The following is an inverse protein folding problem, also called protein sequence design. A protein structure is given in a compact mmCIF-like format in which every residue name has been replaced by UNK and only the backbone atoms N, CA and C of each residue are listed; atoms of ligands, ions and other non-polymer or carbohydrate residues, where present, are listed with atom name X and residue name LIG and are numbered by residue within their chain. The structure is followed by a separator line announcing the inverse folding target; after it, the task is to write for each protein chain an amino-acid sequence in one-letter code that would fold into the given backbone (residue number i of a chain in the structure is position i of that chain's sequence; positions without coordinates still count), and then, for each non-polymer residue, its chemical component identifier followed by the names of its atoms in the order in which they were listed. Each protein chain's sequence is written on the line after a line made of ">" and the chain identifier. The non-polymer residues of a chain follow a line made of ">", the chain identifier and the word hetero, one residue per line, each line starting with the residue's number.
data_IF_930574361480
#
_entry.id   IF_930574361480
#
_cell.length_a   1.000
_cell.length_b   1.000
_cell.length_c   1.000
_cell.angle_alpha   90.00
_cell.angle_beta   90.00
_cell.angle_gamma   90.00
#
_symmetry.space_group_name_H-M   'P 1'
#
loop_
_entity.id
_entity.type
_entity.pdbx_description
1 polymer ?
#
# COMPACT_ATOMS: atom_id res chain seq x y z
N UNK A 1 30.54 11.85 3.12
CA UNK A 1 29.27 12.23 3.82
C UNK A 1 28.34 12.44 3.31
N UNK A 2 26.95 11.75 4.08
CA UNK A 2 26.90 10.57 5.03
C UNK A 2 26.43 9.28 4.75
N UNK A 3 26.71 8.62 5.01
CA UNK A 3 26.21 6.88 5.05
C UNK A 3 26.05 6.29 6.74
N UNK A 4 25.18 7.40 6.96
CA UNK A 4 25.71 6.96 8.93
C UNK A 4 24.09 7.08 9.66
N UNK A 5 23.29 7.21 9.01
CA UNK A 5 21.69 7.36 9.62
C UNK A 5 20.63 5.92 9.42
N UNK A 6 20.99 4.58 8.98
CA UNK A 6 20.04 3.40 9.10
C UNK A 6 20.61 2.55 10.10
N UNK A 7 20.94 3.00 11.02
CA UNK A 7 20.87 1.68 12.85
C UNK A 7 20.83 2.80 13.71
N UNK A 8 19.62 2.70 14.49
CA UNK A 8 19.27 2.88 15.78
C UNK A 8 17.73 2.97 15.81
N UNK A 9 17.09 1.36 17.17
CA UNK A 9 15.89 1.62 17.55
C UNK A 9 15.32 0.43 16.85
N UNK A 10 15.51 -0.68 17.17
CA UNK A 10 14.43 -1.72 16.77
C UNK A 10 13.30 -2.06 18.26
N UNK A 11 12.92 -1.50 18.80
CA UNK A 11 12.45 -1.15 20.03
C UNK A 11 11.15 -0.42 20.00
N UNK A 12 11.28 0.51 19.27
CA UNK A 12 10.16 1.60 19.29
C UNK A 12 9.31 1.09 17.60
N UNK A 13 7.67 0.65 17.35
CA UNK A 13 7.38 1.01 16.86
C UNK A 13 6.75 2.44 16.22
N UNK A 14 6.85 2.50 15.16
CA UNK A 14 7.03 4.54 14.89
C UNK A 14 5.14 4.27 15.33
N UNK A 15 4.96 5.61 15.33
CA UNK A 15 3.73 6.17 15.76
C UNK A 15 3.00 6.18 14.35
N UNK A 16 1.48 5.67 14.80
CA UNK A 16 0.39 5.77 13.65
C UNK A 16 0.13 7.15 13.42
N UNK A 17 0.20 8.22 14.28
CA UNK A 17 0.09 9.68 13.80
C UNK A 17 0.74 10.01 13.01
N UNK A 18 2.13 9.46 12.68
CA UNK A 18 2.87 9.94 11.10
C UNK A 18 1.96 9.64 10.57
N UNK A 19 1.66 8.40 10.07
CA UNK A 19 0.84 8.00 9.05
C UNK A 19 -0.26 9.03 8.81
N UNK A 20 -0.57 9.75 9.69
CA UNK A 20 -1.90 11.23 9.18
C UNK A 20 -0.88 11.84 8.51
N UNK A 21 0.19 12.17 8.59
CA UNK A 21 1.19 13.24 7.63
C UNK A 21 1.14 12.99 6.45
N UNK A 22 1.50 11.43 6.55
CA UNK A 22 2.11 11.01 4.95
C UNK A 22 1.18 10.82 4.10
N UNK A 23 -0.05 10.71 4.31
CA UNK A 23 -1.48 10.38 3.72
C UNK A 23 -1.90 11.97 3.42
N UNK A 24 -1.37 13.10 4.39
CA UNK A 24 -2.35 14.60 4.25
C UNK A 24 -3.75 14.37 4.98
N UNK A 25 -4.03 13.71 5.88
CA UNK A 25 -5.50 13.12 6.71
C UNK A 25 -5.78 12.98 7.56
N UNK A 26 -6.00 13.91 8.59
CA UNK A 26 -6.83 13.22 9.96
C UNK A 26 -7.55 12.47 9.94
N UNK A 27 -7.55 11.31 10.70
CA UNK A 27 -8.88 10.62 10.73
C UNK A 27 -9.73 11.00 12.27
N UNK A 28 -10.82 11.32 11.68
CA UNK A 28 -11.65 11.56 13.05
C UNK A 28 -11.80 10.80 14.20
N UNK A 29 -12.26 9.27 13.44
CA UNK A 29 -12.19 8.20 14.45
C UNK A 29 -10.39 7.15 14.62
N UNK A 30 -9.76 8.02 15.29
CA UNK A 30 -8.08 6.84 15.40
C UNK A 30 -8.37 5.41 15.16
N UNK A 31 -9.50 5.23 15.83
CA UNK A 31 -9.27 3.53 15.56
C UNK A 31 -9.96 3.07 14.62
N UNK A 32 -9.95 3.36 13.44
CA UNK A 32 -10.38 2.88 12.21
C UNK A 32 -8.35 2.96 11.58
N UNK A 33 -7.59 4.00 11.65
CA UNK A 33 -6.55 4.15 11.57
C UNK A 33 -5.96 2.77 12.22
N UNK A 34 -5.57 2.87 13.67
CA UNK A 34 -5.49 1.59 14.54
C UNK A 34 -5.75 0.12 13.45
N UNK A 35 -7.05 -0.16 13.21
CA UNK A 35 -7.57 -0.90 12.66
C UNK A 35 -6.77 -0.94 11.35
N UNK A 36 -6.53 -0.47 10.23
CA UNK A 36 -6.04 -0.43 9.01
C UNK A 36 -5.04 -0.78 9.27
N UNK A 37 -4.18 -0.56 10.30
CA UNK A 37 -2.32 -0.92 10.03
C UNK A 37 -2.76 -2.30 11.12
N UNK A 38 -3.57 -3.20 11.69
CA UNK A 38 -3.28 -4.00 12.33
C UNK A 38 -3.58 -5.66 11.46
N UNK A 39 -2.77 -6.44 11.65
CA UNK A 39 -2.46 -7.49 11.13
C UNK A 39 -3.37 -8.56 11.79
N UNK A 40 -4.34 -9.53 10.99
CA UNK A 40 -5.10 -10.06 12.04
C UNK A 40 -4.36 -11.58 12.76
N UNK A 41 -2.97 -11.66 12.63
CA UNK A 41 -1.44 -12.31 13.75
C UNK A 41 -1.59 -11.30 14.89
N UNK A 42 -1.72 -9.98 14.97
CA UNK A 42 -1.77 -9.25 15.93
C UNK A 42 -2.24 -9.57 17.16
N UNK A 43 -2.08 -10.43 18.22
CA UNK A 43 -2.49 -10.33 19.75
C UNK A 43 -2.37 -9.16 20.12
N UNK A 44 -3.23 -8.30 20.46
CA UNK A 44 -3.45 -7.23 21.35
C UNK A 44 -4.85 -7.01 21.96
N UNK A 45 -4.79 -6.81 23.43
CA UNK A 45 -6.09 -7.06 24.22
C UNK A 45 -6.69 -5.72 23.73
N UNK A 46 -6.59 -4.53 23.05
CA UNK A 46 -7.13 -3.44 22.74
C UNK A 46 -7.12 -3.50 21.42
N UNK A 47 -7.25 -4.24 20.40
CA UNK A 47 -7.61 -5.02 19.20
C UNK A 47 -8.05 -5.95 18.53
N UNK A 48 -9.43 -5.81 19.03
CA UNK A 48 -10.07 -7.28 18.60
C UNK A 48 -10.18 -7.49 16.74
N UNK A 49 -10.14 -6.07 15.91
CA UNK A 49 -10.36 -5.95 14.86
C UNK A 49 -9.07 -5.29 14.05
N UNK A 50 -8.90 -6.49 13.03
CA UNK A 50 -7.93 -6.76 12.08
C UNK A 50 -8.48 -5.84 10.63
N UNK A 51 -7.47 -5.29 9.74
CA UNK A 51 -7.91 -4.93 8.47
C UNK A 51 -8.71 -5.10 7.97
N UNK A 52 -8.58 -6.75 7.37
CA UNK A 52 -9.24 -7.79 6.71
C UNK A 52 -10.72 -6.89 6.38
N UNK A 53 -11.63 -6.27 6.97
CA UNK A 53 -12.66 -5.74 6.57
C UNK A 53 -12.87 -4.36 5.93
N UNK A 54 -11.95 -3.85 6.42
CA UNK A 54 -11.51 -2.21 5.95
C UNK A 54 -10.82 -2.76 4.52
N UNK A 55 -9.71 -3.45 3.84
CA UNK A 55 -9.63 -4.38 3.21
C UNK A 55 -10.40 -4.69 2.03
N UNK A 56 -11.52 -5.06 2.27
CA UNK A 56 -12.75 -5.76 1.78
C UNK A 56 -13.69 -4.43 1.16
N UNK A 57 -13.72 -3.46 1.97
CA UNK A 57 -14.31 -2.33 1.60
C UNK A 57 -13.84 -1.23 0.39
N UNK A 58 -12.32 -1.35 0.90
CA UNK A 58 -11.08 -0.58 0.29
C UNK A 58 -10.91 -1.10 -1.06
N UNK A 59 -10.89 -2.51 -1.17
CA UNK A 59 -10.44 -3.17 -2.57
C UNK A 59 -11.71 -2.26 -3.66
N UNK A 60 -13.27 -2.69 -3.44
CA UNK A 60 -14.09 -2.25 -4.22
C UNK A 60 -14.21 -0.77 -4.72
N UNK A 61 -13.69 -0.08 -3.31
CA UNK A 61 -14.03 1.44 -3.60
C UNK A 61 -12.61 2.28 -4.80
N UNK A 62 -11.30 1.59 -4.34
CA UNK A 62 -10.15 1.75 -5.19
C UNK A 62 -10.59 1.12 -6.45
N UNK A 63 -10.92 0.29 -6.87
CA UNK A 63 -11.48 -0.34 -8.20
C UNK A 63 -12.39 0.16 -9.00
N UNK A 64 -13.18 1.37 -8.54
CA UNK A 64 -14.40 1.94 -8.66
C UNK A 64 -13.93 3.51 -9.07
N UNK A 65 -12.71 3.61 -8.29
CA UNK A 65 -12.44 4.99 -8.58
C UNK A 65 -11.42 5.16 -9.58
N UNK A 66 -10.47 3.89 -9.35
CA UNK A 66 -9.44 4.00 -11.13
C UNK A 66 -10.39 3.77 -12.47
N UNK A 67 -11.38 2.73 -12.18
CA UNK A 67 -12.42 2.49 -13.19
C UNK A 67 -13.19 4.11 -13.68
N UNK A 68 -13.31 4.56 -12.69
CA UNK A 68 -14.37 5.58 -13.18
C UNK A 68 -13.09 6.72 -13.56
N UNK A 69 -11.90 7.07 -13.15
CA UNK A 69 -10.68 7.93 -13.62
C UNK A 69 -10.26 7.52 -15.05
N UNK A 70 -10.20 5.77 -15.25
CA UNK A 70 -9.82 5.63 -16.35
C UNK A 70 -10.99 5.94 -17.38
N UNK A 71 -12.45 5.72 -17.29
CA UNK A 71 -13.22 5.63 -18.38
C UNK A 71 -13.53 7.21 -18.88
N UNK A 72 -12.80 8.29 -18.16
CA UNK A 72 -13.21 9.61 -18.36
C UNK A 72 -11.77 10.30 -19.22
N UNK A 73 -10.55 9.68 -18.74
CA UNK A 73 -9.25 9.93 -19.06
C UNK A 73 -9.11 9.22 -20.46
N UNK A 74 -9.65 7.98 -20.84
CA UNK A 74 -8.96 7.35 -22.33
C UNK A 74 -10.92 7.23 -22.63
N UNK A 75 -11.49 7.65 -23.64
CA UNK A 75 -12.99 7.88 -23.92
C UNK A 75 -12.83 6.72 -25.15
N UNK A 76 -12.12 6.49 -25.95
CA UNK A 76 -11.43 6.09 -27.13
C UNK A 76 -11.10 4.57 -27.02
N UNK A 77 -11.09 4.19 -25.30
CA UNK A 77 -11.03 2.77 -25.50
C UNK A 77 -11.60 2.07 -25.21
N UNK A 78 -11.57 0.34 -25.46
CA UNK A 78 -12.49 -0.35 -25.58
C UNK A 78 -13.47 -1.30 -23.60
N UNK A 79 -13.92 -1.45 -23.60
CA UNK A 79 -14.53 -2.15 -21.87
C UNK A 79 -13.02 -3.14 -21.53
N UNK A 80 -12.53 -3.95 -22.83
CA UNK A 80 -11.59 -5.20 -22.94
C UNK A 80 -10.43 -4.02 -22.66
N UNK A 81 -9.70 -3.20 -22.97
CA UNK A 81 -8.31 -2.39 -22.93
C UNK A 81 -8.75 -1.66 -21.26
N UNK A 82 -9.50 -1.01 -21.34
CA UNK A 82 -10.04 -0.67 -19.74
C UNK A 82 -9.71 -1.34 -18.45
N UNK A 83 -10.13 -2.64 -18.72
CA UNK A 83 -9.70 -3.94 -17.91
C UNK A 83 -8.76 -4.25 -17.89
N UNK A 84 -8.02 -4.31 -18.44
CA UNK A 84 -6.50 -4.66 -18.99
C UNK A 84 -5.51 -3.88 -18.09
N UNK A 85 -5.94 -2.17 -18.54
CA UNK A 85 -4.91 -1.23 -17.97
C UNK A 85 -5.75 -0.99 -16.36
N UNK A 86 -6.66 -1.22 -16.04
CA UNK A 86 -6.84 -1.58 -14.68
C UNK A 86 -6.74 -2.93 -13.70
N UNK A 87 -6.02 -3.92 -14.42
CA UNK A 87 -5.60 -5.00 -13.75
C UNK A 87 -3.95 -4.43 -13.59
N UNK A 88 -3.46 -4.23 -14.54
CA UNK A 88 -2.24 -3.53 -14.74
C UNK A 88 -1.48 -1.94 -13.53
N UNK A 89 -2.65 -1.76 -13.35
CA UNK A 89 -2.63 0.05 -12.50
C UNK A 89 -2.91 -0.66 -10.71
N UNK A 90 -4.18 -1.71 -10.71
CA UNK A 90 -4.56 -2.26 -9.40
C UNK A 90 -4.28 -3.64 -9.25
N UNK A 91 -3.12 -3.74 -8.26
CA UNK A 91 -3.07 -5.59 -8.30
C UNK A 91 -2.11 -5.29 -6.71
N UNK A 92 -1.74 -6.84 -6.43
CA UNK A 92 -1.27 -6.73 -4.97
C UNK A 92 0.06 -6.25 -5.06
N UNK A 93 0.49 -6.25 -5.99
CA UNK A 93 2.12 -5.50 -6.22
C UNK A 93 2.13 -4.18 -6.07
N UNK A 94 1.34 -3.28 -7.74
CA UNK A 94 1.34 -2.13 -7.55
C UNK A 94 1.01 -1.12 -6.26
N UNK A 95 -0.08 -1.86 -5.39
CA UNK A 95 -0.30 -1.31 -4.09
C UNK A 95 0.82 -1.68 -3.20
N UNK A 96 1.49 -2.80 -2.87
CA UNK A 96 2.40 -2.85 -2.23
C UNK A 96 3.83 -2.23 -2.46
N UNK A 97 3.93 -1.61 -3.59
CA UNK A 97 5.13 -0.87 -4.24
C UNK A 97 4.39 0.64 -3.77
N UNK A 98 3.38 0.96 -3.65
CA UNK A 98 3.06 1.92 -3.10
C UNK A 98 3.04 2.00 -2.23
N UNK A 99 2.65 1.13 -1.07
CA UNK A 99 3.16 1.43 -0.02
C UNK A 99 4.17 1.39 0.85
N UNK A 100 5.22 1.23 -0.17
CA UNK A 100 6.47 1.39 0.02
C UNK A 100 6.86 3.01 -0.19
N UNK A 101 6.29 2.72 -1.09
CA UNK A 101 7.17 4.50 -1.60
C UNK A 101 6.64 5.50 -0.38
N UNK A 102 5.34 5.24 0.67
CA UNK A 102 4.96 6.35 1.23
C UNK A 102 5.58 5.30 2.44
N UNK A 103 6.25 4.81 2.91
CA UNK A 103 6.97 4.12 3.94
C UNK A 103 6.10 3.51 5.18
N UNK A 104 4.38 3.16 4.25
CA UNK A 104 3.14 2.69 5.51
C UNK A 104 3.97 1.41 5.69
N UNK A 105 4.62 0.46 5.28
CA UNK A 105 5.02 -0.91 5.46
C UNK A 105 5.49 -0.92 6.87
N UNK A 106 5.99 0.17 7.44
CA UNK A 106 6.87 0.44 8.97
C UNK A 106 5.86 0.45 9.57
N UNK A 107 4.53 0.57 9.69
CA UNK A 107 3.62 1.13 10.51
C UNK A 107 2.51 -0.17 10.84
N UNK A 108 2.73 -1.10 10.01
CA UNK A 108 2.02 -2.54 10.26
C UNK A 108 2.53 -3.17 11.31
N UNK A 109 1.16 -3.26 12.27
CA UNK A 109 1.01 -4.30 13.48
C UNK A 109 1.15 -5.59 13.50
N UNK A 110 2.26 -6.38 13.53
CA UNK A 110 1.88 -7.91 13.15
C UNK A 110 2.68 -8.50 14.12
N UNK A 111 2.77 -10.01 14.25
CA UNK A 111 3.58 -11.04 14.71
C UNK A 111 4.15 -11.87 14.05
N UNK A 112 4.22 -11.27 12.48
CA UNK A 112 5.05 -12.35 11.36
C UNK A 112 6.71 -12.02 11.34
N UNK A 113 7.17 -13.40 11.80
CA UNK A 113 8.95 -13.02 11.85
C UNK A 113 9.43 -13.10 10.86
N UNK A 114 8.95 -13.52 9.55
CA UNK A 114 9.50 -13.59 7.82
C UNK A 114 8.92 -12.62 7.53
N UNK A 115 8.12 -11.14 8.05
CA UNK A 115 8.12 -9.77 7.55
C UNK A 115 9.32 -9.07 7.08
N UNK A 116 10.20 -8.97 7.69
CA UNK A 116 11.57 -8.60 7.60
C UNK A 116 12.36 -9.11 6.29
N UNK A 117 12.06 -10.22 6.21
CA UNK A 117 12.90 -11.02 5.03
C UNK A 117 11.56 -11.13 3.63
N UNK A 118 10.58 -10.89 3.91
CA UNK A 118 9.48 -10.59 2.79
C UNK A 118 9.45 -9.01 2.36
N UNK A 119 9.66 -8.51 3.31
CA UNK A 119 9.87 -6.91 2.68
C UNK A 119 11.31 -6.35 2.19
N UNK A 120 12.34 -7.35 2.22
CA UNK A 120 13.82 -7.54 1.84
C UNK A 120 13.27 -8.20 0.55
N UNK A 121 13.13 -9.18 0.22
CA UNK A 121 12.60 -9.64 -0.89
C UNK A 121 11.70 -8.41 -1.77
N UNK A 122 11.36 -8.07 -1.17
CA UNK A 122 10.33 -6.93 -2.24
C UNK A 122 10.81 -5.91 -2.59
N UNK A 123 11.46 -5.30 -1.40
CA UNK A 123 12.77 -4.27 -2.20
C UNK A 123 13.48 -4.69 -3.22
N UNK A 124 14.14 -5.72 -3.03
CA UNK A 124 15.21 -6.21 -3.92
C UNK A 124 14.68 -6.46 -5.37
N UNK A 125 13.01 -6.63 -5.68
CA UNK A 125 12.54 -6.95 -6.86
C UNK A 125 12.10 -5.32 -6.95
N UNK A 126 12.19 -4.64 -6.36
CA UNK A 126 11.73 -2.79 -6.83
C UNK A 126 13.16 -2.34 -7.11
N UNK A 127 14.23 -2.79 -7.07
CA UNK A 127 15.40 -2.42 -7.70
C UNK A 127 15.50 -3.15 -8.96
N UNK A 128 15.36 -4.31 -8.77
CA UNK A 128 16.06 -5.03 -10.07
C UNK A 128 14.48 -4.50 -11.10
N UNK A 129 13.37 -4.70 -11.14
CA UNK A 129 12.79 -3.86 -11.56
C UNK A 129 12.20 -2.65 -11.33
N UNK A 130 12.71 -1.46 -11.58
CA UNK A 130 11.88 -0.36 -11.57
C UNK A 130 10.93 -0.09 -12.26
N UNK A 131 9.86 0.16 -12.02
CA UNK A 131 8.74 0.80 -12.71
C UNK A 131 8.77 2.39 -13.18
N UNK A 132 8.98 2.21 -14.47
CA UNK A 132 9.01 3.33 -15.18
C UNK A 132 7.86 4.09 -15.27
N UNK A 133 7.55 5.23 -14.26
CA UNK A 133 6.50 5.95 -13.89
C UNK A 133 5.87 6.66 -14.92
N UNK A 134 4.91 5.75 -15.69
CA UNK A 134 3.95 6.69 -16.54
C UNK A 134 3.09 5.43 -16.12
N UNK A 135 2.08 5.24 -15.77
CA UNK A 135 0.75 4.01 -15.95
C UNK A 135 0.08 4.01 -17.71
N UNK A 136 1.14 3.69 -18.25
CA UNK A 136 1.20 3.60 -19.73
C UNK A 136 2.08 2.84 -20.19
N UNK A 137 1.20 1.69 -20.35
CA UNK A 137 1.31 0.23 -21.04
C UNK A 137 0.74 0.34 -22.34
N UNK A 138 1.11 1.52 -22.80
CA UNK A 138 0.76 1.82 -24.52
C UNK A 138 1.55 1.70 -26.04
N UNK A 139 2.66 0.84 -25.36
CA UNK A 139 3.39 0.37 -25.98
C UNK A 139 4.09 -0.66 -26.53
N UNK A 140 2.84 -1.41 -25.91
CA UNK A 140 2.78 -3.52 -27.24
C UNK A 140 1.34 -3.50 -27.06
N UNK A 141 0.46 -2.48 -27.31
CA UNK A 141 -0.63 -3.34 -28.01
C UNK A 141 -1.27 -2.62 -29.11
#
# INVERSE_FOLDING_TARGET
>A
MNESVIMSDSSLQPSLKEVEKIIGYEFKNKGLLKEAFTHYNYKDIDCSKSYKRLEYLGDSFLNLMIAKEHYLLYPDMTSGELTRLRAANINTEALARTAFKHVLHRFLRHQDHLYDERIQELMEGIKEYPLHSTGSFVSEL
#
